data_IF_680633024325
#
_entry.id   IF_680633024325
#
_cell.length_a   1.000
_cell.length_b   1.000
_cell.length_c   1.000
_cell.angle_alpha   90.00
_cell.angle_beta   90.00
_cell.angle_gamma   90.00
#
_symmetry.space_group_name_H-M   'P 1'
#
loop_
_entity.id
_entity.type
_entity.pdbx_description
1 polymer ?
#
# COMPACT_ATOMS: atom_id res chain seq x y z
N UNK A 1 -4.77 7.29 -17.78
CA UNK A 1 -3.25 6.16 -18.14
C UNK A 1 -2.40 7.51 -17.23
N UNK A 2 -1.41 6.69 -16.30
CA UNK A 2 -0.59 8.10 -15.66
C UNK A 2 0.40 6.81 -15.19
N UNK A 3 1.98 7.86 -15.11
CA UNK A 3 2.76 7.45 -14.33
C UNK A 3 3.75 8.14 -12.88
N UNK A 4 4.01 7.72 -12.23
CA UNK A 4 4.02 7.93 -10.65
C UNK A 4 5.69 7.39 -10.84
N UNK A 5 6.93 8.46 -10.44
CA UNK A 5 8.11 8.26 -10.20
C UNK A 5 8.13 9.22 -9.18
N UNK A 6 9.14 8.41 -7.97
CA UNK A 6 9.85 8.90 -6.67
C UNK A 6 11.24 8.91 -6.83
N UNK A 7 11.66 10.22 -6.59
CA UNK A 7 13.41 10.23 -6.80
C UNK A 7 13.99 10.43 -5.64
N UNK A 8 14.92 9.92 -5.24
CA UNK A 8 15.45 9.43 -3.88
C UNK A 8 16.98 10.13 -4.16
N UNK A 9 17.38 10.90 -3.46
CA UNK A 9 18.99 10.91 -3.69
C UNK A 9 19.24 9.84 -2.08
N UNK A 10 21.02 9.69 -2.26
CA UNK A 10 21.53 8.38 -1.37
C UNK A 10 20.88 8.94 0.22
N UNK A 11 21.31 10.22 0.24
CA UNK A 11 21.03 10.72 1.44
C UNK A 11 19.87 10.52 2.09
N UNK A 12 18.93 10.84 0.98
CA UNK A 12 17.27 10.65 1.67
C UNK A 12 16.90 9.11 1.54
N UNK A 13 17.08 8.35 0.89
CA UNK A 13 16.58 7.01 0.94
C UNK A 13 17.53 6.42 2.03
N UNK A 14 18.49 6.66 2.47
CA UNK A 14 18.96 6.11 4.07
C UNK A 14 18.15 6.67 5.03
N UNK A 15 18.45 7.94 5.18
CA UNK A 15 17.55 8.56 5.95
C UNK A 15 16.32 8.04 6.59
N UNK A 16 15.07 7.57 5.36
CA UNK A 16 13.86 6.85 5.34
C UNK A 16 13.95 5.48 5.68
N UNK A 17 15.21 4.97 5.28
CA UNK A 17 15.29 3.58 5.74
C UNK A 17 15.79 3.65 6.87
N UNK A 18 16.59 3.98 7.58
CA UNK A 18 17.06 4.41 8.77
C UNK A 18 15.68 5.00 9.61
N UNK A 19 15.51 5.95 9.57
CA UNK A 19 13.87 5.94 10.58
C UNK A 19 12.80 4.81 10.59
N UNK A 20 12.67 4.18 9.27
CA UNK A 20 11.93 3.17 9.39
C UNK A 20 12.23 1.73 10.20
N UNK A 21 13.39 1.28 9.93
CA UNK A 21 13.89 0.39 10.74
C UNK A 21 14.15 0.95 12.06
N UNK A 22 14.52 2.17 12.48
CA UNK A 22 14.36 2.13 14.28
C UNK A 22 13.01 2.38 14.62
N UNK A 23 11.96 2.70 14.09
CA UNK A 23 10.72 2.83 14.36
C UNK A 23 10.43 1.34 14.07
N UNK A 24 10.73 0.49 13.67
CA UNK A 24 10.48 -1.00 13.32
C UNK A 24 11.71 -1.63 14.99
N UNK A 25 12.17 -0.86 15.80
CA UNK A 25 12.36 -1.18 16.89
C UNK A 25 14.50 -1.70 16.64
N UNK A 26 14.54 -1.64 15.64
CA UNK A 26 16.05 -1.97 15.25
C UNK A 26 17.04 -1.16 15.84
N UNK A 27 18.50 -1.64 16.34
CA UNK A 27 19.79 -0.79 16.51
C UNK A 27 19.91 0.24 15.57
N UNK A 28 20.44 1.32 15.67
CA UNK A 28 20.94 1.38 14.31
C UNK A 28 22.47 1.20 14.04
N UNK A 29 23.32 0.32 15.28
CA UNK A 29 24.20 -0.40 14.94
C UNK A 29 24.15 -1.34 13.80
N UNK A 30 22.87 -2.03 13.82
CA UNK A 30 22.65 -3.07 12.96
C UNK A 30 22.03 -2.53 11.52
N UNK A 31 22.22 -1.59 11.10
CA UNK A 31 21.61 -0.78 10.19
C UNK A 31 22.42 -1.19 8.81
N UNK A 32 22.10 -1.39 7.32
CA UNK A 32 22.55 -1.01 6.23
C UNK A 32 23.91 0.19 6.16
N UNK A 33 24.80 0.13 6.09
CA UNK A 33 25.78 1.55 6.16
C UNK A 33 26.18 2.19 4.57
N UNK A 34 25.65 1.25 3.71
CA UNK A 34 25.37 1.47 2.40
C UNK A 34 24.01 1.76 1.50
N UNK A 35 23.79 2.67 1.02
CA UNK A 35 22.82 2.82 0.37
C UNK A 35 22.24 2.05 -1.05
N UNK A 36 23.48 1.32 -1.06
CA UNK A 36 23.15 0.34 -2.55
C UNK A 36 22.67 -1.07 -1.85
N UNK A 37 22.84 -1.32 -0.80
CA UNK A 37 22.30 -2.28 -0.38
C UNK A 37 21.38 -2.82 -0.89
N UNK A 38 20.88 -4.10 -1.08
CA UNK A 38 19.27 -5.19 -1.50
C UNK A 38 18.63 -5.01 -0.46
N UNK A 39 19.13 -4.44 0.76
CA UNK A 39 18.19 -4.37 2.19
C UNK A 39 17.27 -3.23 1.84
N UNK A 40 17.83 -1.63 1.56
CA UNK A 40 17.82 -0.60 1.71
C UNK A 40 16.92 -0.43 0.20
N UNK A 41 17.20 -1.24 -0.81
CA UNK A 41 16.15 -1.79 -1.73
C UNK A 41 14.88 -2.17 -1.78
N UNK A 42 15.30 -3.32 -0.93
CA UNK A 42 14.13 -3.88 -0.26
C UNK A 42 13.01 -3.20 0.28
N UNK A 43 13.31 -2.57 1.29
CA UNK A 43 12.43 -1.45 2.45
C UNK A 43 11.81 -0.21 1.71
N UNK A 44 12.74 0.27 0.55
CA UNK A 44 12.12 1.55 -0.06
C UNK A 44 11.41 0.77 -1.02
N UNK A 45 11.24 -0.56 -1.52
CA UNK A 45 10.21 -0.94 -2.63
C UNK A 45 9.35 -1.18 -1.57
N UNK A 46 9.34 -2.04 -0.50
CA UNK A 46 7.71 -1.86 0.62
C UNK A 46 7.39 -0.87 1.06
N UNK A 47 8.00 0.26 1.31
CA UNK A 47 7.49 1.09 1.59
C UNK A 47 6.91 2.07 0.49
N UNK A 48 7.24 2.24 -0.88
CA UNK A 48 6.70 2.84 -1.70
C UNK A 48 5.59 1.69 -2.19
N UNK A 49 5.45 0.70 -2.09
CA UNK A 49 4.00 -0.54 -2.23
C UNK A 49 3.10 0.03 -1.01
N UNK A 50 3.51 0.19 -0.19
CA UNK A 50 2.77 0.61 0.57
C UNK A 50 1.58 1.77 0.75
N UNK A 51 3.22 3.25 0.61
CA UNK A 51 2.46 4.81 -0.16
C UNK A 51 1.33 4.52 -1.19
N UNK A 52 1.70 3.35 -1.90
CA UNK A 52 1.21 4.03 -3.17
C UNK A 52 -0.29 2.97 -3.03
N UNK A 53 -0.33 2.03 -2.25
CA UNK A 53 -1.61 1.09 -1.82
C UNK A 53 -2.11 2.40 -1.06
N UNK A 54 -1.77 2.70 0.00
CA UNK A 54 -2.79 3.65 0.55
C UNK A 54 -3.68 5.12 -0.11
N UNK A 55 -2.18 5.81 -0.75
CA UNK A 55 -3.01 6.61 -1.88
C UNK A 55 -4.31 5.83 -3.12
N UNK A 56 -3.65 4.65 -3.68
CA UNK A 56 -5.02 4.66 -4.95
C UNK A 56 -6.01 4.00 -3.81
N UNK A 57 -5.53 3.33 -2.48
CA UNK A 57 -7.28 3.15 -1.58
C UNK A 57 -7.92 4.27 -1.20
N UNK A 58 -7.28 5.59 -1.17
CA UNK A 58 -8.39 6.78 -0.66
C UNK A 58 -8.90 6.75 -1.46
N UNK A 59 -8.29 7.29 -2.55
CA UNK A 59 -8.91 8.03 -4.14
C UNK A 59 -10.17 6.82 -5.16
N UNK A 60 -9.78 5.69 -4.77
CA UNK A 60 -10.71 4.74 -4.70
C UNK A 60 -11.74 4.82 -4.14
N UNK A 61 -11.72 5.21 -2.70
CA UNK A 61 -13.12 5.42 -1.64
C UNK A 61 -13.77 7.18 -2.02
N UNK A 62 -12.98 7.91 -1.98
CA UNK A 62 -13.47 9.57 -2.01
C UNK A 62 -14.14 9.22 -3.06
N UNK A 63 -13.65 9.04 -4.53
CA UNK A 63 -14.00 9.21 -5.81
C UNK A 63 -15.05 8.01 -6.09
N UNK A 64 -14.79 6.80 -5.79
CA UNK A 64 -16.04 6.25 -5.95
C UNK A 64 -15.35 5.30 -7.32
N UNK A 65 -14.15 5.36 -7.28
CA UNK A 65 -13.35 4.79 -9.17
C UNK A 65 -12.77 3.46 -9.08
N UNK A 66 -12.34 3.20 -10.02
CA UNK A 66 -11.94 1.55 -9.76
C UNK A 66 -10.40 2.38 -10.70
N UNK A 67 -9.27 2.28 -9.70
CA UNK A 67 -7.58 2.50 -10.13
C UNK A 67 -7.25 1.04 -10.06
N UNK A 68 -6.81 0.57 -11.44
CA UNK A 68 -5.74 -0.54 -11.70
C UNK A 68 -4.62 0.27 -11.80
N UNK A 69 -3.52 -0.66 -10.38
CA UNK A 69 -1.94 -0.26 -10.60
C UNK A 69 -1.02 -1.71 -10.63
N UNK A 70 0.00 -1.19 -11.40
CA UNK A 70 0.72 -2.12 -11.36
C UNK A 70 2.12 -2.45 -10.17
N UNK A 71 2.52 -3.22 -9.90
CA UNK A 71 3.57 -3.33 -9.13
C UNK A 71 4.76 -2.05 -8.90
N UNK A 72 5.05 -1.11 -8.23
CA UNK A 72 5.90 -0.65 -8.30
C UNK A 72 7.29 -1.25 -8.57
N UNK A 73 8.05 -0.61 -9.21
CA UNK A 73 9.81 -1.29 -9.43
C UNK A 73 10.60 -0.17 -8.90
N UNK A 74 11.73 -0.33 -7.56
CA UNK A 74 12.50 0.40 -7.18
C UNK A 74 13.50 -0.07 -8.37
N UNK A 75 14.34 0.96 -8.61
CA UNK A 75 15.61 0.98 -9.51
C UNK A 75 16.70 1.81 -8.55
N UNK A 76 18.02 1.33 -8.59
CA UNK A 76 18.98 1.60 -8.03
C UNK A 76 19.83 2.24 -9.29
N UNK A 77 20.12 3.50 -8.94
CA UNK A 77 20.93 4.08 -10.06
C UNK A 77 22.05 4.54 -9.58
N UNK A 78 23.31 3.99 -9.79
CA UNK A 78 25.06 4.84 -9.37
C UNK A 78 25.13 5.95 -10.43
N UNK A 79 24.36 6.25 -11.70
CA UNK A 79 24.77 7.10 -12.54
C UNK A 79 23.78 7.97 -12.91
N UNK A 80 24.15 9.98 -12.73
CA UNK A 80 23.03 10.44 -13.23
C UNK A 80 22.59 9.92 -15.38
N UNK A 81 20.75 9.39 -15.11
CA UNK A 81 20.54 8.76 -15.94
C UNK A 81 19.14 9.67 -16.44
N UNK A 82 18.84 9.92 -18.01
CA UNK A 82 17.78 10.39 -18.09
C UNK A 82 16.79 9.32 -18.21
N UNK A 83 16.08 9.43 -17.38
CA UNK A 83 14.53 8.51 -17.96
C UNK A 83 13.58 8.68 -18.46
N UNK A 84 13.40 8.63 -19.81
CA UNK A 84 12.77 8.66 -20.73
C UNK A 84 11.24 7.39 -20.79
N UNK A 85 10.12 7.87 -19.99
CA UNK A 85 9.11 6.78 -20.29
C UNK A 85 8.45 6.83 -21.09
N UNK A 86 8.46 6.35 -22.32
CA UNK A 86 7.15 6.05 -23.41
C UNK A 86 5.92 5.65 -22.58
N UNK A 87 5.64 6.13 -22.15
CA UNK A 87 3.81 6.26 -22.14
C UNK A 87 2.84 6.95 -22.83
N UNK A 88 1.79 6.07 -23.39
CA UNK A 88 0.89 6.82 -24.69
C UNK A 88 0.09 7.65 -23.55
N UNK A 89 0.34 8.63 -23.85
CA UNK A 89 -0.98 9.84 -23.01
C UNK A 89 -1.04 10.44 -24.14
N UNK A 90 -2.28 10.64 -24.13
CA UNK A 90 -2.95 11.35 -25.07
C UNK A 90 -2.61 12.81 -25.20
N UNK A 91 -3.27 13.13 -23.79
CA UNK A 91 -3.05 15.05 -23.32
C UNK A 91 -2.33 14.80 -21.76
N UNK A 92 -0.68 14.34 -22.12
CA UNK A 92 -0.24 14.50 -20.48
C UNK A 92 -0.30 15.89 -19.46
N UNK A 93 -0.75 15.70 -18.43
CA UNK A 93 -0.58 16.36 -17.47
C UNK A 93 0.25 16.21 -16.04
N UNK A 94 1.99 16.86 -16.25
CA UNK A 94 3.04 16.54 -15.28
C UNK A 94 2.92 17.55 -14.58
N UNK A 95 2.68 16.76 -13.15
CA UNK A 95 2.79 17.37 -11.64
C UNK A 95 4.21 17.46 -10.64
N UNK A 96 4.83 17.62 -10.45
CA UNK A 96 5.55 17.62 -9.49
C UNK A 96 5.35 18.41 -7.97
N UNK A 97 5.73 17.52 -7.04
CA UNK A 97 5.53 17.68 -5.39
C UNK A 97 6.86 17.55 -5.25
N UNK A 98 7.00 18.56 -3.67
CA UNK A 98 8.39 18.12 -3.46
C UNK A 98 8.19 17.80 -1.79
N UNK A 99 8.80 17.01 -1.40
CA UNK A 99 8.58 16.66 0.12
C UNK A 99 10.10 17.09 0.68
N UNK A 100 9.89 17.36 2.05
CA UNK A 100 11.18 17.39 2.50
C UNK A 100 11.16 16.91 3.87
N UNK A 101 12.81 16.03 4.33
CA UNK A 101 12.37 15.10 5.31
C UNK A 101 12.91 15.44 6.44
N UNK A 102 12.92 15.23 7.64
CA UNK A 102 13.51 15.27 9.09
C UNK A 102 14.97 16.17 9.22
N UNK A 103 15.75 16.19 8.21
CA UNK A 103 17.20 16.12 8.09
C UNK A 103 17.16 17.38 7.11
N UNK A 104 15.88 18.00 6.41
CA UNK A 104 15.49 18.67 5.48
C UNK A 104 16.26 18.29 4.13
N UNK A 105 16.47 16.84 3.68
CA UNK A 105 17.03 16.42 2.25
C UNK A 105 15.63 16.73 1.73
N UNK A 106 15.58 16.33 0.47
CA UNK A 106 14.39 17.17 -0.62
C UNK A 106 14.75 15.47 -1.79
N UNK A 107 12.96 15.05 -1.46
CA UNK A 107 12.85 14.35 -2.68
C UNK A 107 11.63 14.76 -3.45
N UNK A 108 11.19 13.94 -4.76
CA UNK A 108 10.27 14.88 -5.67
C UNK A 108 9.27 13.18 -5.72
N UNK A 109 8.17 13.46 -6.06
CA UNK A 109 7.62 13.17 -6.69
C UNK A 109 6.46 13.41 -8.31
N UNK A 110 6.83 12.83 -8.99
CA UNK A 110 6.27 13.10 -10.31
C UNK A 110 5.58 12.49 -10.98
N UNK A 111 4.31 13.26 -10.90
CA UNK A 111 3.29 12.68 -11.72
C UNK A 111 2.45 12.60 -13.06
N UNK A 112 2.61 11.90 -14.09
CA UNK A 112 2.13 12.40 -15.50
C UNK A 112 0.64 11.49 -15.53
N UNK A 113 -0.23 12.21 -15.74
CA UNK A 113 -1.15 11.29 -15.92
C UNK A 113 -2.06 12.09 -17.23
N UNK A 114 -2.74 11.70 -17.73
CA UNK A 114 -4.02 11.84 -18.81
C UNK A 114 -4.87 12.98 -18.46
N UNK A 115 -5.17 14.28 -18.68
CA UNK A 115 -5.98 15.21 -18.39
C UNK A 115 -7.17 14.16 -17.88
N UNK A 116 -7.69 14.61 -16.91
CA UNK A 116 -9.10 13.60 -15.94
C UNK A 116 -9.96 14.62 -15.44
N UNK A 117 -10.95 14.73 -15.97
CA UNK A 117 -11.81 15.89 -14.96
C UNK A 117 -13.10 14.90 -14.12
N UNK A 118 -12.91 15.06 -13.00
CA UNK A 118 -13.60 14.04 -11.47
C UNK A 118 -15.04 14.67 -12.11
N UNK A 119 -16.23 14.61 -12.86
CA UNK A 119 -17.79 15.23 -12.54
C UNK A 119 -18.02 14.38 -11.69
N UNK A 120 -18.21 15.08 -10.53
CA UNK A 120 -18.78 14.81 -9.35
C UNK A 120 -20.37 14.95 -9.72
N UNK A 121 -21.39 13.95 -9.95
CA UNK A 121 -22.35 13.99 -11.00
C UNK A 121 -23.47 13.91 -9.61
N UNK A 122 -23.22 13.16 -7.97
CA UNK A 122 -24.36 13.18 -7.07
C UNK A 122 -22.96 13.33 -5.66
N UNK A 123 -23.83 13.69 -4.25
CA UNK A 123 -23.07 13.99 -3.09
C UNK A 123 -23.20 12.35 -2.84
N UNK A 124 -22.08 11.78 -2.92
CA UNK A 124 -21.92 10.04 -2.30
C UNK A 124 -21.23 10.06 -0.88
N UNK A 125 -22.03 9.37 0.31
CA UNK A 125 -21.73 9.34 1.73
C UNK A 125 -20.45 8.71 1.74
N UNK A 126 -19.23 8.78 1.79
CA UNK A 126 -17.71 7.93 2.17
C UNK A 126 -18.00 7.08 2.47
N UNK A 127 -17.91 6.25 2.55
CA UNK A 127 -18.55 4.76 3.04
C UNK A 127 -17.48 4.56 4.26
N UNK A 128 -17.63 4.41 5.10
CA UNK A 128 -17.28 4.01 6.62
C UNK A 128 -15.57 2.90 6.41
N UNK A 129 -14.86 3.59 6.57
CA UNK A 129 -13.58 2.70 6.75
C UNK A 129 -13.75 1.22 7.13
N UNK A 130 -14.24 0.11 6.46
CA UNK A 130 -14.48 -1.37 7.13
C UNK A 130 -12.85 -1.75 7.53
N UNK A 131 -12.58 -1.34 8.70
CA UNK A 131 -11.27 -1.73 9.05
C UNK A 131 -11.48 -3.63 9.60
N UNK A 132 -10.30 -4.19 8.41
CA UNK A 132 -10.82 -5.78 8.72
C UNK A 132 -10.41 -6.32 9.73
N UNK A 133 -9.96 -5.47 10.72
CA UNK A 133 -9.95 -6.20 12.15
C UNK A 133 -11.74 -6.01 13.17
N UNK A 134 -12.46 -4.86 12.44
CA UNK A 134 -13.77 -4.84 13.04
C UNK A 134 -14.53 -5.96 12.18
N UNK A 135 -14.17 -6.35 11.28
CA UNK A 135 -14.80 -7.63 10.41
C UNK A 135 -14.54 -8.56 10.36
N UNK A 136 -13.40 -9.35 11.05
CA UNK A 136 -12.86 -9.84 11.38
C UNK A 136 -13.59 -10.17 12.90
N UNK A 137 -13.53 -9.03 13.77
CA UNK A 137 -14.27 -9.55 14.92
C UNK A 137 -15.62 -9.42 14.85
N UNK A 138 -16.39 -8.48 14.25
CA UNK A 138 -17.75 -8.88 14.21
C UNK A 138 -17.96 -10.66 13.58
N UNK A 139 -17.42 -11.18 12.90
CA UNK A 139 -17.04 -12.57 12.06
C UNK A 139 -16.89 -13.87 13.40
N UNK A 140 -16.46 -13.39 14.03
CA UNK A 140 -15.79 -14.05 15.13
C UNK A 140 -16.78 -13.91 16.66
N UNK A 141 -17.57 -12.53 16.71
CA UNK A 141 -18.66 -12.34 17.65
C UNK A 141 -19.82 -13.00 17.31
N UNK A 142 -20.00 -13.28 15.86
CA UNK A 142 -21.09 -13.74 15.60
C UNK A 142 -21.04 -15.68 15.32
N UNK A 143 -19.67 -16.28 15.38
CA UNK A 143 -19.01 -17.40 14.91
C UNK A 143 -19.21 -17.61 17.03
N UNK A 144 -19.51 -16.64 17.73
CA UNK A 144 -19.19 -16.76 19.27
C UNK A 144 -20.57 -17.11 20.01
N UNK A 145 -21.82 -16.55 19.35
CA UNK A 145 -23.41 -16.71 19.58
C UNK A 145 -23.70 -17.74 18.43
N UNK A 146 -24.19 -18.66 19.84
CA UNK A 146 -24.99 -20.22 19.72
C UNK A 146 -24.41 -21.26 18.79
N UNK A 147 -23.16 -22.15 19.38
CA UNK A 147 -23.75 -23.42 19.58
C UNK A 147 -24.84 -23.53 20.65
N UNK A 148 -26.11 -24.48 19.71
CA UNK A 148 -26.93 -24.79 20.90
C UNK A 148 -26.07 -26.14 21.48
N UNK A 149 -25.92 -26.14 23.14
CA UNK A 149 -24.79 -27.68 23.51
C UNK A 149 -26.61 -28.92 22.95
N UNK A 150 -25.99 -29.55 22.18
CA UNK A 150 -26.27 -30.68 21.47
C UNK A 150 -26.15 -31.77 22.43
N UNK A 151 -26.87 -32.31 22.78
CA UNK A 151 -27.17 -33.29 24.01
C UNK A 151 -26.14 -34.63 23.25
N UNK A 152 -25.28 -35.34 23.70
CA UNK A 152 -24.59 -36.13 22.99
C UNK A 152 -25.12 -37.82 22.93
N UNK A 153 -26.85 -37.49 22.46
CA UNK A 153 -27.22 -38.66 21.78
C UNK A 153 -27.72 -38.83 20.07
N UNK A 154 -27.62 -37.57 19.79
CA UNK A 154 -27.86 -37.44 18.17
C UNK A 154 -26.75 -38.08 17.44
N UNK A 155 -25.56 -37.94 17.98
CA UNK A 155 -24.39 -38.73 16.86
C UNK A 155 -24.60 -39.85 16.37
N UNK A 156 -25.05 -40.74 17.46
CA UNK A 156 -25.36 -42.88 17.12
C UNK A 156 -26.50 -42.52 16.39
N UNK A 157 -27.79 -41.86 16.35
CA UNK A 157 -28.45 -41.83 15.52
C UNK A 157 -28.13 -41.79 14.06
N UNK A 158 -27.53 -40.52 13.75
CA UNK A 158 -26.74 -40.40 12.33
C UNK A 158 -25.98 -41.00 11.60
N UNK A 159 -25.34 -42.02 12.72
CA UNK A 159 -24.46 -42.99 12.42
C UNK A 159 -25.55 -44.21 11.86
N UNK A 160 -26.22 -44.38 12.70
CA UNK A 160 -27.62 -45.52 12.61
C UNK A 160 -28.26 -45.28 11.28
N UNK A 161 -28.69 -44.38 11.12
CA UNK A 161 -29.17 -43.95 9.74
C UNK A 161 -28.83 -44.10 8.37
N UNK A 162 -27.45 -44.06 8.60
CA UNK A 162 -26.25 -44.21 7.49
C UNK A 162 -26.07 -45.40 7.19
N UNK A 163 -26.23 -46.81 7.78
CA UNK A 163 -26.02 -47.71 7.40
C UNK A 163 -25.10 -48.15 7.56
N UNK A 164 -23.99 -47.91 8.76
CA UNK A 164 -22.42 -48.64 9.07
C UNK A 164 -23.43 -49.18 10.76
#
# INVERSE_FOLDING_TARGET
SGLVVLNFSAATAMELYENYMVNMGMPKSELASAHTSDEVSNIMGELMNQIVGDFTGKIRRELQTNITQNQPKMLVLNKQVVLSVDTQLDQPESRRVTFYTSKNNIFYLELAIDRTEFIKLHDFEVGEDLNPDEVIAQATAEGNSQLPAVEAGDQDELLKSLGF
#
